data_IF_963697178102
#
_entry.id   IF_963697178102
#
_cell.length_a   1.000
_cell.length_b   1.000
_cell.length_c   1.000
_cell.angle_alpha   90.00
_cell.angle_beta   90.00
_cell.angle_gamma   90.00
#
_symmetry.space_group_name_H-M   'P 1'
#
loop_
_entity.id
_entity.type
_entity.pdbx_description
1 polymer ?
#
# COMPACT_ATOMS: atom_id res chain seq x y z
N UNK A 1 -8.81 -15.49 -13.05
CA UNK A 1 -8.16 -15.73 -13.27
C UNK A 1 -6.76 -16.60 -12.88
N UNK A 2 -6.44 -17.48 -12.58
CA UNK A 2 -5.57 -18.37 -12.11
C UNK A 2 -4.16 -18.21 -12.21
N UNK A 3 -3.27 -18.29 -11.09
CA UNK A 3 -1.80 -18.21 -11.83
C UNK A 3 -1.37 -19.54 -10.79
N UNK A 4 -0.45 -20.64 -11.35
CA UNK A 4 0.45 -21.13 -10.63
C UNK A 4 1.64 -21.00 -10.68
N UNK A 5 2.38 -20.59 -9.41
CA UNK A 5 3.56 -20.32 -9.24
C UNK A 5 4.35 -21.43 -8.09
N UNK A 6 5.92 -21.94 -8.48
CA UNK A 6 6.72 -22.67 -8.02
C UNK A 6 6.93 -21.74 -6.42
N UNK A 7 6.72 -22.52 -4.61
CA UNK A 7 7.15 -21.26 -4.07
C UNK A 7 8.28 -22.34 -3.56
N UNK A 8 9.50 -21.51 -3.15
CA UNK A 8 10.51 -21.69 -2.70
C UNK A 8 10.45 -22.61 -1.23
N UNK A 9 11.29 -23.42 -1.27
CA UNK A 9 10.82 -24.09 0.47
C UNK A 9 11.59 -22.95 1.57
N UNK A 10 12.07 -21.91 1.47
CA UNK A 10 12.15 -20.58 2.44
C UNK A 10 10.45 -19.87 2.87
N UNK A 11 9.98 -20.01 1.30
CA UNK A 11 8.77 -19.34 1.57
C UNK A 11 7.54 -20.53 2.35
N UNK A 12 7.91 -21.88 1.90
CA UNK A 12 6.67 -22.82 2.55
C UNK A 12 6.83 -23.07 3.97
N UNK A 13 8.37 -22.89 4.36
CA UNK A 13 8.45 -22.64 6.07
C UNK A 13 7.87 -21.42 6.36
N UNK A 14 7.83 -20.18 5.98
CA UNK A 14 6.91 -19.39 6.29
C UNK A 14 5.37 -19.22 6.58
N UNK A 15 4.73 -20.03 5.44
CA UNK A 15 3.53 -20.02 5.48
C UNK A 15 2.98 -21.29 6.42
N UNK A 16 3.86 -22.16 6.60
CA UNK A 16 3.42 -23.06 7.51
C UNK A 16 3.27 -22.38 8.79
N UNK A 17 4.32 -21.72 9.44
CA UNK A 17 4.49 -20.66 10.35
C UNK A 17 3.22 -19.50 10.28
N UNK A 18 2.79 -19.18 9.40
CA UNK A 18 1.42 -18.44 9.38
C UNK A 18 0.46 -18.96 9.50
N UNK A 19 0.45 -20.07 8.75
CA UNK A 19 -1.04 -21.31 9.02
C UNK A 19 -1.11 -21.29 10.60
N UNK A 20 0.10 -21.77 11.22
CA UNK A 20 -0.17 -21.83 12.63
C UNK A 20 -0.31 -21.04 13.18
N UNK A 21 -0.28 -19.83 13.21
CA UNK A 21 -0.14 -18.53 14.00
C UNK A 21 -1.68 -18.24 13.86
N UNK A 22 -2.17 -17.92 12.68
CA UNK A 22 -3.14 -17.50 12.06
C UNK A 22 -4.57 -18.51 11.81
N UNK A 23 -4.01 -19.30 12.37
CA UNK A 23 -5.03 -20.73 11.81
C UNK A 23 -5.76 -20.76 10.78
N UNK A 24 -5.06 -20.84 9.48
CA UNK A 24 -5.51 -20.63 8.29
C UNK A 24 -4.69 -21.86 7.22
N UNK A 25 -5.28 -21.98 5.98
CA UNK A 25 -4.40 -22.98 5.23
C UNK A 25 -3.69 -22.42 4.56
N UNK A 26 -2.84 -23.09 4.02
CA UNK A 26 -1.44 -22.38 3.66
C UNK A 26 -1.89 -21.53 2.33
N UNK A 27 -2.82 -21.64 1.39
CA UNK A 27 -3.42 -21.19 0.42
C UNK A 27 -3.52 -19.52 0.61
N UNK A 28 -5.01 -20.09 1.51
CA UNK A 28 -4.92 -18.39 2.37
C UNK A 28 -4.01 -17.98 3.10
N UNK A 29 -3.35 -18.67 3.66
CA UNK A 29 -2.04 -17.64 3.81
C UNK A 29 -1.24 -16.92 2.81
N UNK A 30 -0.99 -17.65 1.87
CA UNK A 30 -0.02 -17.38 1.12
C UNK A 30 -0.63 -16.04 0.44
N UNK A 31 -2.11 -16.12 0.00
CA UNK A 31 -3.07 -15.10 -0.54
C UNK A 31 -3.11 -13.54 0.52
N UNK A 32 -2.85 -14.41 1.95
CA UNK A 32 -2.66 -13.20 2.46
C UNK A 32 -1.45 -11.99 2.77
N UNK A 33 -0.13 -12.83 2.49
CA UNK A 33 1.39 -12.23 2.33
C UNK A 33 1.23 -11.53 1.27
N UNK A 34 0.51 -12.16 -0.25
CA UNK A 34 0.92 -11.75 -1.70
C UNK A 34 -0.17 -10.12 -1.18
N UNK A 35 -1.33 -10.06 -0.66
CA UNK A 35 -1.96 -8.86 -0.78
C UNK A 35 -1.06 -7.60 0.45
N UNK A 36 -0.76 -8.42 1.38
CA UNK A 36 0.11 -7.62 2.09
C UNK A 36 1.80 -6.71 1.41
N UNK A 37 2.21 -7.40 0.23
CA UNK A 37 3.03 -6.74 -0.56
C UNK A 37 2.98 -6.52 -1.49
N UNK A 38 1.19 -6.74 -2.23
CA UNK A 38 0.83 -5.54 -3.07
C UNK A 38 0.54 -4.69 -2.46
N UNK A 39 0.37 -4.79 -1.26
CA UNK A 39 -0.32 -3.05 -0.89
C UNK A 39 1.26 -2.20 -0.61
N UNK A 40 2.28 -2.57 0.15
CA UNK A 40 3.75 -2.08 0.14
C UNK A 40 4.09 -2.26 -0.95
N UNK A 41 4.44 -2.80 -2.16
CA UNK A 41 4.73 -2.57 -3.22
C UNK A 41 4.23 -1.15 -4.20
N UNK A 42 2.64 -0.94 -3.51
CA UNK A 42 2.36 0.20 -4.41
C UNK A 42 2.40 1.75 -3.31
N UNK A 43 2.26 1.29 -2.11
CA UNK A 43 2.54 2.94 -1.03
C UNK A 43 4.18 3.04 -1.49
N UNK A 44 5.17 2.06 -1.66
CA UNK A 44 6.42 2.52 -2.15
C UNK A 44 6.39 3.07 -3.58
N UNK A 45 5.75 2.69 -4.33
CA UNK A 45 5.78 3.78 -5.74
C UNK A 45 4.86 5.17 -5.63
N UNK A 46 3.53 5.02 -4.74
CA UNK A 46 3.46 5.81 -4.10
C UNK A 46 4.37 7.02 -4.01
N UNK A 47 5.08 6.48 -2.51
CA UNK A 47 6.32 7.73 -2.06
C UNK A 47 7.37 7.78 -3.06
N UNK A 48 7.75 7.23 -3.61
CA UNK A 48 8.55 7.42 -4.68
C UNK A 48 8.33 8.68 -5.44
N UNK A 49 6.65 8.70 -6.13
CA UNK A 49 6.08 9.70 -6.54
C UNK A 49 5.53 9.20 -7.84
N UNK A 50 5.62 7.90 -8.46
CA UNK A 50 5.36 7.17 -9.38
C UNK A 50 4.02 6.73 -9.59
N UNK A 51 2.83 6.58 -8.97
CA UNK A 51 1.72 7.05 -8.39
C UNK A 51 0.70 8.01 -7.77
N UNK A 52 0.14 8.36 -8.87
CA UNK A 52 -0.62 9.87 -7.54
C UNK A 52 -1.27 8.95 -6.54
N UNK A 53 -2.36 9.68 -5.57
CA UNK A 53 -3.06 8.93 -4.40
C UNK A 53 -4.21 8.52 -4.85
N UNK A 54 -4.64 8.91 -5.89
CA UNK A 54 -5.88 8.46 -6.76
C UNK A 54 -6.07 6.87 -7.13
N UNK A 55 -4.46 6.79 -8.11
CA UNK A 55 -4.14 5.89 -8.76
C UNK A 55 -4.01 4.57 -7.42
N UNK A 56 -3.98 4.94 -6.52
CA UNK A 56 -3.17 4.07 -5.26
C UNK A 56 -5.12 3.61 -4.76
N UNK A 57 -5.63 4.31 -4.72
CA UNK A 57 -7.12 4.09 -4.39
C UNK A 57 -7.39 3.36 -5.29
N UNK A 58 -7.51 3.70 -6.63
CA UNK A 58 -8.37 2.67 -7.16
C UNK A 58 -7.51 1.36 -7.80
N UNK A 59 -6.15 1.27 -7.70
CA UNK A 59 -5.55 -0.37 -7.88
C UNK A 59 -5.75 -1.32 -6.82
N UNK A 60 -6.45 -1.03 -5.13
CA UNK A 60 -6.07 -1.02 -3.98
C UNK A 60 -7.88 -1.28 -3.87
N UNK A 61 -8.23 -0.83 -4.35
CA UNK A 61 -10.07 -0.97 -4.32
C UNK A 61 -10.74 -0.05 -3.23
N UNK A 62 -9.85 1.12 -2.62
CA UNK A 62 -9.63 1.89 -1.33
C UNK A 62 -10.44 3.03 -1.67
N UNK A 63 -11.47 3.62 -0.87
CA UNK A 63 -11.54 5.45 -1.14
C UNK A 63 -10.51 6.25 -0.52
N UNK A 64 -10.81 7.44 -0.93
CA UNK A 64 -9.45 8.42 -0.11
C UNK A 64 -9.21 8.42 1.21
N UNK A 65 -10.10 7.93 1.74
CA UNK A 65 -9.78 7.93 3.55
C UNK A 65 -9.27 6.78 4.22
N UNK A 66 -9.78 5.52 3.34
CA UNK A 66 -8.87 4.09 3.99
C UNK A 66 -7.39 4.69 2.96
N UNK A 67 -7.17 4.92 2.22
CA UNK A 67 -5.69 5.00 1.37
C UNK A 67 -5.19 6.07 2.58
N UNK A 68 -5.78 7.68 3.44
CA UNK A 68 -5.02 7.44 4.28
C UNK A 68 -4.73 7.38 5.06
N UNK A 69 -5.45 6.48 5.73
CA UNK A 69 -5.20 5.49 6.90
C UNK A 69 -3.91 4.28 6.70
N UNK A 70 -3.95 3.82 5.60
CA UNK A 70 -2.81 3.34 5.23
C UNK A 70 -1.89 3.60 4.68
N UNK A 71 -1.63 5.09 4.14
CA UNK A 71 -0.30 5.42 4.11
C UNK A 71 0.55 6.22 5.23
N UNK A 72 -0.62 6.46 6.80
CA UNK A 72 -0.18 6.79 8.41
C UNK A 72 0.36 5.23 8.33
N UNK A 73 -0.41 4.05 8.06
CA UNK A 73 0.24 2.64 9.08
C UNK A 73 1.38 2.53 8.07
N UNK A 74 1.69 2.98 7.34
CA UNK A 74 3.47 2.86 6.20
C UNK A 74 4.26 3.89 6.83
N UNK A 75 3.96 4.97 7.84
CA UNK A 75 4.67 5.81 7.98
C UNK A 75 4.97 7.10 6.93
N UNK A 76 4.21 7.12 5.92
CA UNK A 76 4.63 7.94 4.45
C UNK A 76 3.50 9.07 4.83
N UNK A 77 4.58 10.15 5.12
CA UNK A 77 4.27 11.40 5.51
C UNK A 77 3.74 12.10 4.20
N UNK A 78 2.49 12.27 3.66
CA UNK A 78 2.53 12.98 2.61
C UNK A 78 3.14 14.50 2.57
N UNK A 79 4.51 14.70 2.21
CA UNK A 79 5.25 15.89 1.87
C UNK A 79 4.48 16.29 1.37
N UNK A 80 3.58 15.62 -0.04
CA UNK A 80 3.12 16.77 -1.46
C UNK A 80 2.03 17.67 -0.83
N UNK A 81 1.28 17.30 0.06
CA UNK A 81 0.21 17.89 1.10
C UNK A 81 0.42 19.29 1.42
N UNK A 82 1.42 19.27 2.39
CA UNK A 82 1.70 20.38 2.83
C UNK A 82 2.64 21.27 2.11
N UNK A 83 3.18 20.73 0.89
CA UNK A 83 3.74 21.71 -0.15
C UNK A 83 2.73 22.03 -1.26
N UNK A 84 1.37 21.69 -1.52
CA UNK A 84 0.44 22.27 -2.11
C UNK A 84 -0.28 23.21 -1.54
N UNK A 85 -0.39 22.87 0.16
CA UNK A 85 -0.80 24.10 0.65
C UNK A 85 -0.27 25.10 1.21
N UNK A 86 0.94 24.94 1.48
CA UNK A 86 1.53 26.69 1.26
C UNK A 86 1.86 27.19 0.12
N UNK A 87 1.20 26.40 -1.34
CA UNK A 87 1.40 26.98 -2.38
C UNK A 87 0.45 27.95 -2.98
N UNK A 88 -0.68 27.33 -2.69
CA UNK A 88 -2.17 27.57 -2.32
C UNK A 88 -1.82 29.20 -1.57
N UNK A 89 -1.96 29.25 -0.54
CA UNK A 89 -2.11 30.25 0.28
C UNK A 89 -0.85 31.42 -0.10
N UNK A 90 0.43 30.67 -0.88
CA UNK A 90 0.99 31.82 -1.38
C UNK A 90 0.52 33.03 -2.79
N UNK A 91 -0.01 32.00 -3.40
CA UNK A 91 -0.49 32.53 -4.49
C UNK A 91 -2.04 33.17 -4.70
N UNK A 92 -2.76 33.10 -2.89
CA UNK A 92 -3.59 33.51 -2.64
C UNK A 92 -3.34 35.44 -1.71
N UNK A 93 -1.99 35.01 -1.11
CA UNK A 93 -1.05 36.33 -0.50
C UNK A 93 -0.74 37.23 -2.04
N UNK A 94 -0.13 36.73 -3.19
CA UNK A 94 0.24 37.27 -4.39
C UNK A 94 -0.60 37.93 -4.89
N UNK A 95 -2.03 37.62 -5.11
CA UNK A 95 -3.33 38.08 -5.94
C UNK A 95 -4.01 38.84 -4.86
N UNK A 96 -3.46 39.79 -3.34
CA UNK A 96 -4.17 41.29 -3.45
C UNK A 96 -3.23 42.25 -3.38
#
# INVERSE_FOLDING_TARGET
MSITIEVPESIDSILDRCSREEHLDKVSALNRILWTGAESYLVNQYSSGRISKGKLAELLDLDIYEVNELLEKHHVKDSKSYERFTRGIEVTERSK
#
